data_IF_910897850214
#
_entry.id   IF_910897850214
#
_cell.length_a   1.000
_cell.length_b   1.000
_cell.length_c   1.000
_cell.angle_alpha   90.00
_cell.angle_beta   90.00
_cell.angle_gamma   90.00
#
_symmetry.space_group_name_H-M   'P 1'
#
loop_
_entity.id
_entity.type
_entity.pdbx_description
1 polymer ?
#
# COMPACT_ATOMS: atom_id res chain seq x y z
N UNK A 1 46.83 31.74 -5.73
CA UNK A 1 47.46 31.26 -7.09
C UNK A 1 46.29 29.93 -7.54
N UNK A 2 45.54 29.92 -8.78
CA UNK A 2 45.90 29.34 -9.64
C UNK A 2 43.80 29.75 -9.98
N UNK A 3 43.68 30.71 -10.46
CA UNK A 3 42.56 30.62 -11.26
C UNK A 3 43.01 30.60 -13.10
N UNK A 4 42.97 29.33 -13.78
CA UNK A 4 42.64 29.42 -14.82
C UNK A 4 40.99 29.33 -15.41
N UNK A 5 41.06 30.16 -15.85
CA UNK A 5 39.49 30.24 -16.77
C UNK A 5 39.03 29.43 -17.84
N UNK A 6 37.75 29.00 -17.78
CA UNK A 6 37.13 29.02 -18.92
C UNK A 6 36.36 30.17 -20.17
N UNK A 7 37.20 30.00 -20.77
CA UNK A 7 36.26 31.00 -21.53
C UNK A 7 35.27 30.48 -22.16
N UNK A 8 33.79 30.62 -21.84
CA UNK A 8 32.81 30.50 -22.14
C UNK A 8 32.52 30.71 -23.48
N UNK A 9 32.55 30.21 -24.57
CA UNK A 9 32.52 30.81 -25.79
C UNK A 9 30.59 31.01 -25.55
N UNK A 10 30.14 32.25 -25.79
CA UNK A 10 29.16 33.15 -25.63
C UNK A 10 28.68 33.04 -27.15
N UNK A 11 29.13 33.09 -28.20
CA UNK A 11 28.67 32.88 -29.28
C UNK A 11 27.90 31.31 -29.69
N UNK A 12 29.09 30.38 -29.50
CA UNK A 12 28.21 29.55 -29.31
C UNK A 12 26.90 28.85 -28.43
N UNK A 13 26.95 29.30 -27.53
CA UNK A 13 25.83 29.12 -26.70
C UNK A 13 24.75 30.09 -26.96
N UNK A 14 24.85 31.00 -27.76
CA UNK A 14 23.44 32.05 -28.96
C UNK A 14 23.05 30.93 -29.34
N UNK A 15 24.18 30.53 -30.26
CA UNK A 15 24.11 30.18 -31.68
C UNK A 15 22.76 28.51 -31.16
N UNK A 16 23.62 27.74 -30.42
CA UNK A 16 22.84 26.93 -29.76
C UNK A 16 20.73 27.10 -29.32
N UNK A 17 21.28 28.43 -28.35
CA UNK A 17 19.82 28.95 -27.96
C UNK A 17 18.85 29.45 -29.23
N UNK A 18 19.62 29.86 -30.22
CA UNK A 18 19.01 30.57 -31.48
C UNK A 18 18.20 28.60 -32.47
N UNK A 19 19.15 28.00 -32.17
CA UNK A 19 18.40 26.71 -32.76
C UNK A 19 17.22 25.47 -32.43
N UNK A 20 17.49 25.89 -30.51
CA UNK A 20 16.23 25.45 -29.80
C UNK A 20 15.04 26.24 -29.82
N UNK A 21 15.23 27.80 -30.45
CA UNK A 21 14.56 28.29 -30.23
C UNK A 21 13.69 28.39 -31.51
N UNK A 22 14.30 28.04 -32.39
CA UNK A 22 14.00 27.40 -34.14
C UNK A 22 12.88 26.35 -34.10
N UNK A 23 13.81 25.14 -33.09
CA UNK A 23 13.13 24.21 -33.06
C UNK A 23 11.47 23.85 -32.14
N UNK A 24 11.44 24.79 -31.45
CA UNK A 24 10.60 25.18 -30.68
C UNK A 24 9.14 25.56 -31.29
N UNK A 25 9.78 27.15 -32.41
CA UNK A 25 8.63 27.92 -32.89
C UNK A 25 8.30 26.61 -34.17
N UNK A 26 9.17 25.51 -34.78
CA UNK A 26 8.36 24.68 -35.70
C UNK A 26 7.76 23.64 -34.89
N UNK A 27 7.73 23.04 -33.63
CA UNK A 27 6.75 22.41 -33.00
C UNK A 27 5.99 23.02 -32.74
N UNK A 28 5.56 24.65 -32.41
CA UNK A 28 4.47 24.68 -32.14
C UNK A 28 3.62 25.11 -33.33
N UNK A 29 4.44 25.40 -35.02
CA UNK A 29 3.86 25.16 -35.69
C UNK A 29 2.84 24.23 -36.42
N UNK A 30 3.99 23.05 -35.45
CA UNK A 30 3.41 21.69 -36.39
C UNK A 30 2.41 21.66 -34.96
N UNK A 31 2.73 21.72 -34.11
CA UNK A 31 0.87 21.64 -32.98
C UNK A 31 0.06 22.40 -33.65
N UNK A 32 -0.20 23.28 -34.39
CA UNK A 32 -1.31 24.20 -34.38
C UNK A 32 -1.67 23.55 -35.67
N UNK A 33 -0.77 23.16 -36.59
CA UNK A 33 -1.30 22.48 -38.07
C UNK A 33 -2.25 21.01 -37.08
N UNK A 34 -1.40 20.45 -36.27
CA UNK A 34 -2.17 19.14 -35.99
C UNK A 34 -3.81 19.05 -35.01
N UNK A 35 -3.84 20.23 -34.63
CA UNK A 35 -5.09 20.16 -33.82
C UNK A 35 -6.03 20.78 -34.99
N UNK A 36 -6.06 21.38 -36.11
CA UNK A 36 -7.37 21.04 -37.23
C UNK A 36 -7.38 19.84 -37.42
N UNK A 37 -6.29 18.60 -37.40
CA UNK A 37 -6.24 17.42 -37.74
C UNK A 37 -7.07 16.16 -36.71
N UNK A 38 -8.59 16.25 -36.68
CA UNK A 38 -9.13 15.37 -35.01
C UNK A 38 -9.13 13.97 -36.10
N UNK A 39 -8.30 13.01 -35.48
CA UNK A 39 -7.84 12.15 -35.56
C UNK A 39 -6.74 11.57 -36.10
N UNK A 40 -6.14 11.60 -34.84
CA UNK A 40 -4.89 10.49 -34.13
C UNK A 40 -4.45 10.84 -32.47
N UNK A 41 -4.29 9.34 -32.08
CA UNK A 41 -4.00 9.36 -30.87
C UNK A 41 -2.64 9.57 -30.50
N UNK A 42 -3.04 10.75 -29.75
CA UNK A 42 -1.67 11.68 -29.58
C UNK A 42 -0.74 11.34 -28.96
N UNK A 43 -0.97 10.25 -28.11
CA UNK A 43 -0.01 9.40 -26.92
C UNK A 43 1.07 9.12 -27.40
N UNK A 44 1.29 7.96 -28.53
CA UNK A 44 2.17 6.97 -28.94
C UNK A 44 2.98 7.66 -29.42
N UNK A 45 2.90 8.97 -30.58
CA UNK A 45 3.93 10.02 -31.08
C UNK A 45 4.95 10.36 -29.95
N UNK A 46 4.02 11.21 -29.12
CA UNK A 46 4.91 12.54 -28.38
C UNK A 46 5.57 11.32 -27.43
N UNK A 47 5.56 10.33 -26.52
CA UNK A 47 6.60 9.39 -26.01
C UNK A 47 7.44 8.87 -26.84
N UNK A 48 7.07 8.52 -28.07
CA UNK A 48 8.05 8.36 -29.13
C UNK A 48 9.33 9.39 -29.37
N UNK A 49 9.10 10.77 -29.53
CA UNK A 49 9.18 11.62 -30.08
C UNK A 49 10.19 12.25 -28.34
N UNK A 50 9.69 12.44 -27.20
CA UNK A 50 10.54 12.31 -25.89
C UNK A 50 11.45 11.50 -25.94
N UNK A 51 11.53 10.51 -26.19
CA UNK A 51 12.77 9.29 -25.79
C UNK A 51 13.45 9.30 -26.80
N UNK A 52 13.50 9.91 -28.32
CA UNK A 52 14.57 9.90 -29.01
C UNK A 52 15.34 11.35 -28.59
N UNK A 53 15.16 12.39 -27.77
CA UNK A 53 15.38 13.53 -27.46
C UNK A 53 16.40 12.64 -26.10
N UNK A 54 15.88 12.11 -25.39
CA UNK A 54 16.38 12.20 -23.89
C UNK A 54 17.67 11.66 -24.00
N UNK A 55 18.39 11.33 -25.03
CA UNK A 55 19.88 10.81 -25.46
C UNK A 55 20.87 12.19 -26.12
N UNK A 56 20.24 13.50 -26.17
CA UNK A 56 21.28 14.09 -26.68
C UNK A 56 21.48 15.50 -26.06
N UNK A 57 20.85 15.76 -24.66
CA UNK A 57 21.18 17.27 -23.90
C UNK A 57 21.22 17.09 -22.50
N UNK A 58 22.15 16.81 -21.86
CA UNK A 58 22.83 16.92 -20.70
C UNK A 58 23.14 18.49 -20.67
N UNK A 59 22.46 19.65 -20.21
CA UNK A 59 22.94 20.77 -19.78
C UNK A 59 22.03 21.32 -18.99
N UNK A 60 22.65 21.74 -17.73
CA UNK A 60 22.06 21.98 -16.50
C UNK A 60 20.48 22.68 -16.44
N UNK A 61 20.80 24.02 -17.23
CA UNK A 61 19.39 24.93 -17.70
C UNK A 61 17.81 24.02 -17.79
N UNK A 62 18.43 22.65 -18.53
CA UNK A 62 17.14 21.92 -19.04
C UNK A 62 16.38 20.98 -18.01
N UNK A 63 17.45 20.83 -17.00
CA UNK A 63 16.94 19.45 -15.89
C UNK A 63 15.52 20.76 -15.30
N UNK A 64 16.27 21.73 -14.88
CA UNK A 64 14.58 22.75 -14.03
C UNK A 64 13.43 22.09 -14.91
N UNK A 65 13.41 22.37 -16.12
CA UNK A 65 12.05 23.00 -17.16
C UNK A 65 11.59 21.55 -17.04
N UNK A 66 12.91 20.05 -17.50
CA UNK A 66 11.82 18.74 -17.29
C UNK A 66 11.49 18.47 -16.12
N UNK A 67 11.96 18.86 -14.99
CA UNK A 67 11.48 19.02 -13.39
C UNK A 67 10.39 19.70 -13.12
N UNK A 68 10.43 20.74 -13.49
CA UNK A 68 8.86 21.85 -13.36
C UNK A 68 7.82 20.71 -14.77
N UNK A 69 8.38 20.29 -15.67
CA UNK A 69 7.04 19.97 -16.83
C UNK A 69 6.10 18.08 -15.98
N UNK A 70 7.53 17.39 -15.63
CA UNK A 70 7.42 16.25 -14.44
C UNK A 70 6.77 16.43 -13.48
N UNK A 71 6.68 17.48 -12.66
CA UNK A 71 5.69 18.51 -11.92
C UNK A 71 4.11 18.75 -11.83
N UNK A 72 3.90 18.90 -13.48
CA UNK A 72 2.51 19.56 -13.07
C UNK A 72 1.36 18.36 -14.28
N UNK A 73 1.80 17.22 -14.45
CA UNK A 73 0.74 16.33 -14.64
C UNK A 73 0.56 14.96 -13.82
N UNK A 74 -0.35 15.55 -13.46
CA UNK A 74 -1.14 14.27 -12.82
C UNK A 74 -2.15 14.33 -14.24
N UNK A 75 -2.14 12.99 -14.64
CA UNK A 75 -3.20 12.75 -15.76
C UNK A 75 -4.46 11.78 -15.26
N UNK A 76 -4.89 12.79 -14.49
CA UNK A 76 -6.61 12.45 -14.26
C UNK A 76 -7.40 12.86 -16.07
N UNK A 77 -8.02 11.96 -16.28
CA UNK A 77 -8.65 12.33 -17.43
C UNK A 77 -10.08 11.58 -17.38
N UNK A 78 -10.96 13.24 -16.94
CA UNK A 78 -12.41 13.35 -16.79
C UNK A 78 -13.48 13.22 -17.76
N UNK A 79 -13.94 11.87 -18.37
CA UNK A 79 -15.07 11.92 -19.16
C UNK A 79 -16.43 12.24 -18.64
N UNK A 80 -16.99 13.90 -19.18
CA UNK A 80 -18.10 14.42 -18.90
C UNK A 80 -19.37 13.59 -19.30
N UNK A 81 -19.19 12.97 -20.51
CA UNK A 81 -19.94 12.08 -21.41
C UNK A 81 -20.38 10.84 -20.94
N UNK A 82 -19.42 10.29 -19.90
CA UNK A 82 -19.95 8.77 -19.58
C UNK A 82 -20.91 8.44 -18.79
N UNK A 83 -21.64 7.08 -18.50
CA UNK A 83 -22.52 6.98 -17.46
C UNK A 83 -22.09 7.02 -16.19
N UNK A 84 -20.59 6.59 -16.42
CA UNK A 84 -20.48 6.68 -14.76
C UNK A 84 -20.38 8.24 -14.01
N UNK A 85 -20.59 8.13 -13.13
CA UNK A 85 -20.43 9.55 -12.16
C UNK A 85 -19.08 9.75 -12.31
N UNK A 86 -19.19 11.48 -12.08
CA UNK A 86 -17.35 11.78 -12.42
C UNK A 86 -16.43 11.68 -10.71
N UNK A 87 -17.27 11.54 -9.89
CA UNK A 87 -16.35 11.42 -8.53
C UNK A 87 -15.99 9.66 -8.50
N UNK A 88 -16.78 8.73 -9.25
CA UNK A 88 -15.98 7.30 -9.49
C UNK A 88 -15.25 7.54 -10.41
N UNK A 89 -15.00 7.86 -11.72
CA UNK A 89 -13.91 7.86 -12.17
C UNK A 89 -12.86 9.16 -11.91
N UNK A 90 -12.75 9.55 -11.21
CA UNK A 90 -11.65 10.39 -10.30
C UNK A 90 -10.99 9.26 -9.11
N UNK A 91 -11.71 8.91 -8.50
CA UNK A 91 -11.56 8.12 -7.36
C UNK A 91 -10.66 6.65 -7.87
N UNK A 92 -11.02 6.10 -8.80
CA UNK A 92 -10.05 5.18 -9.77
C UNK A 92 -9.11 5.24 -9.83
N UNK A 93 -8.83 6.74 -10.75
CA UNK A 93 -7.60 7.10 -11.13
C UNK A 93 -6.91 8.15 -10.48
N UNK A 94 -7.55 7.86 -9.09
CA UNK A 94 -6.62 8.85 -7.84
C UNK A 94 -5.61 7.48 -7.17
N UNK A 95 -6.66 5.86 -7.01
CA UNK A 95 -6.52 4.65 -6.45
C UNK A 95 -5.03 3.81 -7.19
N UNK A 96 -5.69 4.49 -8.99
CA UNK A 96 -4.10 4.52 -9.83
C UNK A 96 -2.84 5.13 -9.42
N UNK A 97 -3.01 5.91 -9.29
CA UNK A 97 -2.22 7.08 -8.90
C UNK A 97 -1.21 6.74 -7.76
N UNK A 98 -2.10 6.87 -6.72
CA UNK A 98 -1.00 6.90 -5.10
C UNK A 98 -0.52 5.70 -5.22
N UNK A 99 -0.94 4.42 -5.97
CA UNK A 99 -0.29 3.68 -5.76
C UNK A 99 1.09 3.14 -7.04
N UNK A 100 1.56 4.28 -7.68
CA UNK A 100 2.53 4.93 -8.31
C UNK A 100 3.84 4.74 -7.51
N UNK A 101 5.21 4.68 -7.72
CA UNK A 101 6.37 4.74 -7.11
C UNK A 101 6.23 6.30 -6.61
N UNK A 102 5.90 7.36 -7.24
CA UNK A 102 5.93 8.59 -6.86
C UNK A 102 5.23 9.27 -5.68
N UNK A 103 4.38 8.26 -5.08
CA UNK A 103 2.71 8.50 -3.93
C UNK A 103 3.68 7.72 -3.18
N UNK A 104 4.45 6.35 -2.82
CA UNK A 104 4.56 5.90 -2.16
C UNK A 104 5.08 5.98 -0.84
N UNK A 105 5.51 7.19 -0.88
CA UNK A 105 6.34 7.48 0.73
C UNK A 105 5.81 8.58 1.47
N UNK A 106 4.40 8.59 1.10
CA UNK A 106 3.25 9.45 1.91
C UNK A 106 3.25 10.65 1.25
N UNK A 107 3.82 10.86 0.03
CA UNK A 107 3.59 12.26 -0.56
C UNK A 107 2.39 12.95 -0.64
N UNK A 108 2.43 14.06 -0.51
CA UNK A 108 1.12 15.17 -0.30
C UNK A 108 0.53 14.95 -1.66
N UNK A 109 -1.03 14.89 -1.62
CA UNK A 109 -1.80 15.44 -2.93
C UNK A 109 -1.81 16.63 -3.36
N UNK A 110 -2.02 17.46 -4.29
CA UNK A 110 -2.01 18.59 -4.61
C UNK A 110 -3.23 19.29 -4.08
N UNK A 111 -3.35 20.53 -3.62
CA UNK A 111 -4.41 21.18 -2.99
C UNK A 111 -5.97 20.82 -4.27
N UNK A 112 -6.74 20.80 -2.77
CA UNK A 112 -8.18 20.11 -3.51
C UNK A 112 -8.86 21.14 -4.61
N UNK A 113 -8.33 22.72 -4.02
CA UNK A 113 -8.72 23.79 -5.09
C UNK A 113 -8.34 23.45 -6.39
N UNK A 114 -6.53 23.48 -6.64
CA UNK A 114 -6.14 23.82 -7.73
C UNK A 114 -6.23 22.21 -8.59
N UNK A 115 -6.46 21.10 -7.89
CA UNK A 115 -6.67 19.90 -8.52
C UNK A 115 -8.04 19.69 -9.23
N UNK A 116 -9.46 20.59 -8.53
CA UNK A 116 -10.66 20.38 -8.82
C UNK A 116 -10.42 22.07 -10.38
N UNK A 117 -9.72 22.52 -9.88
CA UNK A 117 -9.74 23.77 -11.38
C UNK A 117 -8.90 23.08 -12.80
N UNK A 118 -8.02 22.25 -12.29
CA UNK A 118 -7.05 21.37 -13.78
C UNK A 118 -8.15 20.07 -13.95
N UNK A 119 -9.26 19.45 -13.50
CA UNK A 119 -10.01 18.66 -13.65
C UNK A 119 -11.24 18.77 -14.56
N UNK A 120 -11.26 20.57 -14.19
CA UNK A 120 -12.77 21.37 -14.77
C UNK A 120 -13.77 20.66 -13.94
N UNK A 121 -13.57 20.20 -12.87
CA UNK A 121 -14.83 19.87 -11.80
C UNK A 121 -15.41 20.73 -10.62
N UNK A 122 -16.43 19.72 -9.97
CA UNK A 122 -17.00 20.68 -8.74
C UNK A 122 -15.54 20.22 -7.49
N UNK A 123 -15.84 21.04 -6.57
CA UNK A 123 -14.84 20.93 -5.76
C UNK A 123 -15.19 19.75 -4.62
N UNK A 124 -16.76 19.72 -4.54
CA UNK A 124 -17.73 18.85 -3.95
C UNK A 124 -17.39 17.27 -4.68
N UNK A 125 -17.84 17.10 -6.17
CA UNK A 125 -16.98 16.09 -6.50
C UNK A 125 -15.71 15.38 -6.13
N UNK A 126 -14.58 16.29 -6.52
CA UNK A 126 -13.49 15.82 -5.87
C UNK A 126 -13.42 15.81 -4.84
N UNK A 127 -13.94 16.41 -3.58
CA UNK A 127 -14.17 15.95 -2.43
C UNK A 127 -14.61 14.74 -1.70
N UNK A 128 -15.82 14.05 -2.62
CA UNK A 128 -16.13 12.77 -2.56
C UNK A 128 -15.39 11.75 -3.34
N UNK A 129 -14.79 11.91 -4.03
CA UNK A 129 -13.73 10.53 -4.14
C UNK A 129 -12.63 10.74 -3.54
N UNK A 130 -11.97 11.59 -2.71
CA UNK A 130 -11.04 12.04 -1.81
C UNK A 130 -11.38 11.15 -0.46
N UNK A 131 -12.90 11.76 -0.29
CA UNK A 131 -13.33 11.07 1.13
C UNK A 131 -13.65 9.66 1.12
N UNK A 132 -13.76 9.30 -0.22
CA UNK A 132 -13.94 7.95 -0.33
C UNK A 132 -12.79 6.49 -0.01
N UNK A 133 -11.69 7.43 -0.13
CA UNK A 133 -10.30 7.16 -0.75
C UNK A 133 -9.67 7.25 0.86
N UNK A 134 -9.81 8.11 1.66
CA UNK A 134 -9.49 8.34 3.15
C UNK A 134 -10.89 7.42 4.17
N UNK A 135 -11.92 7.03 3.65
CA UNK A 135 -12.51 5.76 4.35
C UNK A 135 -12.05 4.65 3.78
N UNK A 136 -11.34 4.22 2.52
CA UNK A 136 -10.84 3.60 2.30
C UNK A 136 -9.53 3.31 3.00
N UNK A 137 -8.84 4.44 4.14
CA UNK A 137 -7.21 3.98 4.33
C UNK A 137 -6.74 4.33 3.53
N UNK A 138 -6.55 4.64 2.00
CA UNK A 138 -5.63 5.11 1.25
C UNK A 138 -5.25 6.69 1.27
N UNK A 139 -5.99 7.66 1.63
CA UNK A 139 -5.80 8.88 1.72
C UNK A 139 -5.73 9.10 3.45
N UNK A 140 -5.06 10.12 4.24
CA UNK A 140 -5.48 10.80 5.40
C UNK A 140 -5.15 12.06 5.17
N UNK A 141 -6.53 12.81 5.96
CA UNK A 141 -6.06 14.25 6.02
C UNK A 141 -5.66 14.45 7.19
N UNK A 142 -4.58 15.45 7.24
CA UNK A 142 -3.77 16.16 8.02
C UNK A 142 -4.32 17.58 8.21
N UNK A 143 -4.42 17.87 9.38
CA UNK A 143 -5.05 19.41 9.26
C UNK A 143 -3.85 20.85 9.19
N UNK A 144 -4.26 21.38 8.66
CA UNK A 144 -3.16 22.62 8.09
C UNK A 144 -2.04 21.93 7.44
N UNK A 145 -2.11 20.07 6.86
CA UNK A 145 -0.71 19.81 5.93
C UNK A 145 -1.57 19.94 4.65
N UNK A 146 -2.55 18.86 4.59
CA UNK A 146 -3.42 18.90 3.10
C UNK A 146 -3.57 16.61 3.32
N UNK A 147 -4.01 16.71 2.08
CA UNK A 147 -4.32 15.49 1.76
C UNK A 147 -3.01 13.98 1.53
N UNK A 148 -2.67 13.41 2.34
CA UNK A 148 -1.46 12.52 2.74
C UNK A 148 -1.61 11.26 2.30
N UNK A 149 -1.43 10.78 1.20
CA UNK A 149 -1.01 9.14 1.03
C UNK A 149 -0.91 8.81 1.70
N UNK A 150 -1.33 7.76 2.30
CA UNK A 150 -1.30 6.79 3.38
C UNK A 150 -0.26 5.71 2.69
N UNK A 151 0.78 5.29 3.20
CA UNK A 151 1.88 4.47 2.75
C UNK A 151 1.01 3.08 2.89
N UNK A 152 0.73 2.21 2.05
CA UNK A 152 -0.16 0.86 1.97
C UNK A 152 -0.43 0.04 3.59
N UNK A 153 -0.75 1.00 4.10
CA UNK A 153 -1.18 0.39 5.65
C UNK A 153 -2.15 -0.46 4.95
N UNK A 154 -2.40 -1.91 5.43
CA UNK A 154 -3.29 -2.95 5.28
C UNK A 154 -4.10 -2.87 5.99
N UNK A 155 -5.20 -2.02 5.49
CA UNK A 155 -6.39 -1.74 6.15
C UNK A 155 -7.23 -2.82 6.42
N UNK A 156 -7.05 -3.77 7.02
CA UNK A 156 -8.60 -5.02 7.91
C UNK A 156 -9.86 -4.27 8.29
N UNK A 157 -10.82 -4.49 7.80
CA UNK A 157 -12.19 -4.06 7.99
C UNK A 157 -13.02 -5.39 8.35
N UNK A 158 -13.02 -4.79 9.97
CA UNK A 158 -14.19 -6.70 10.62
C UNK A 158 -15.26 -5.92 10.90
N UNK A 159 -15.80 -6.67 9.76
CA UNK A 159 -17.18 -7.07 9.99
C UNK A 159 -17.72 -8.44 9.73
N UNK A 160 -16.82 -9.31 9.24
CA UNK A 160 -16.73 -10.34 9.76
C UNK A 160 -15.14 -11.16 9.78
N UNK A 161 -14.59 -11.83 10.56
CA UNK A 161 -13.40 -12.52 10.79
C UNK A 161 -13.33 -13.09 9.60
N UNK A 162 -12.01 -12.98 9.29
CA UNK A 162 -11.42 -13.38 8.24
C UNK A 162 -9.90 -13.89 8.61
N UNK A 163 -9.09 -15.19 7.77
CA UNK A 163 -8.19 -15.48 7.76
C UNK A 163 -7.10 -14.75 7.34
N UNK A 164 -5.92 -14.33 7.73
CA UNK A 164 -4.98 -13.24 7.03
C UNK A 164 -5.15 -13.35 5.75
N UNK A 165 -4.55 -14.79 4.77
CA UNK A 165 -4.54 -14.94 3.89
C UNK A 165 -5.88 -14.43 2.98
N UNK A 166 -7.17 -14.24 3.49
CA UNK A 166 -8.36 -13.61 2.89
C UNK A 166 -8.48 -12.54 3.10
N UNK A 167 -7.98 -12.02 4.13
CA UNK A 167 -7.79 -10.49 4.07
C UNK A 167 -7.39 -9.81 3.02
N UNK A 168 -5.95 -10.41 3.29
CA UNK A 168 -5.10 -10.11 2.52
C UNK A 168 -5.59 -10.02 0.58
N UNK A 169 -6.05 -11.17 0.31
CA UNK A 169 -6.91 -11.15 -0.81
C UNK A 169 -8.13 -10.04 -1.18
N UNK A 170 -8.38 -10.03 -0.23
CA UNK A 170 -9.35 -8.81 -0.41
C UNK A 170 -8.91 -7.17 -0.63
N UNK A 171 -7.97 -7.12 -0.10
CA UNK A 171 -7.16 -5.62 -0.26
C UNK A 171 -6.17 -5.83 -1.44
N UNK A 172 -6.51 -6.71 -2.14
CA UNK A 172 -5.60 -6.78 -3.75
C UNK A 172 -4.30 -7.23 -3.09
N UNK A 173 -3.38 -7.88 -2.25
CA UNK A 173 -2.53 -7.99 -1.68
C UNK A 173 -2.03 -9.13 -1.78
N UNK A 174 -0.99 -9.55 -2.16
CA UNK A 174 -0.47 -10.96 -2.27
C UNK A 174 0.53 -11.26 -1.60
N UNK A 175 -0.11 -11.96 -0.48
CA UNK A 175 0.86 -12.35 0.85
C UNK A 175 2.03 -13.13 0.61
N UNK A 176 3.37 -12.86 1.09
CA UNK A 176 4.40 -13.58 0.81
C UNK A 176 4.46 -14.06 2.70
N UNK A 177 5.14 -15.29 2.66
CA UNK A 177 5.68 -15.78 4.03
C UNK A 177 7.13 -15.41 3.92
N UNK A 178 7.76 -14.80 4.73
CA UNK A 178 9.19 -14.50 4.65
C UNK A 178 9.95 -15.39 5.34
N UNK A 179 9.10 -15.95 6.69
CA UNK A 179 9.88 -17.39 7.36
C UNK A 179 8.39 -18.10 7.90
N UNK A 180 8.84 -19.22 7.77
CA UNK A 180 7.60 -20.14 9.02
C UNK A 180 8.60 -21.02 9.31
N UNK A 181 8.15 -21.38 10.89
CA UNK A 181 9.26 -22.11 11.62
C UNK A 181 7.57 -23.10 12.32
N UNK A 182 7.70 -24.09 12.52
CA UNK A 182 7.32 -25.18 13.17
C UNK A 182 8.17 -26.11 14.60
N UNK A 183 7.52 -25.78 15.81
CA UNK A 183 7.97 -26.04 17.41
C UNK A 183 7.11 -26.55 17.84
N UNK A 184 8.04 -27.72 19.16
CA UNK A 184 6.94 -28.28 20.11
C UNK A 184 7.70 -27.30 21.47
N UNK A 185 6.92 -26.60 21.66
CA UNK A 185 7.07 -25.80 23.09
C UNK A 185 5.62 -26.51 24.24
N UNK A 186 6.58 -26.22 25.44
CA UNK A 186 5.78 -26.08 26.89
C UNK A 186 4.71 -25.38 26.47
N UNK A 187 3.34 -25.25 27.01
CA UNK A 187 2.48 -24.24 26.86
C UNK A 187 3.18 -23.16 28.14
N UNK A 188 2.79 -22.11 28.25
CA UNK A 188 2.68 -21.37 29.36
C UNK A 188 1.25 -21.38 30.16
N UNK A 189 1.08 -21.36 31.51
CA UNK A 189 -0.19 -21.46 32.39
C UNK A 189 -1.09 -21.09 31.46
N UNK A 190 -1.24 -20.03 30.59
CA UNK A 190 -2.27 -19.07 30.51
C UNK A 190 -2.86 -19.93 28.83
N UNK A 191 -2.09 -20.77 28.00
CA UNK A 191 -2.49 -20.79 27.38
C UNK A 191 -2.97 -22.38 27.15
N UNK A 192 -2.20 -23.14 28.06
CA UNK A 192 -2.83 -24.88 28.87
C UNK A 192 -4.02 -24.23 29.50
N UNK A 193 -4.46 -23.41 30.15
CA UNK A 193 -5.80 -23.03 30.12
C UNK A 193 -7.04 -22.98 29.57
N UNK A 194 -6.41 -22.21 28.34
CA UNK A 194 -7.21 -21.07 27.44
C UNK A 194 -7.68 -23.21 26.68
N UNK A 195 -6.54 -23.72 26.48
CA UNK A 195 -7.05 -24.87 25.49
C UNK A 195 -7.83 -26.27 26.27
N UNK A 196 -8.31 -26.24 27.78
CA UNK A 196 -8.31 -26.71 28.25
C UNK A 196 -7.65 -28.06 29.20
N UNK A 197 -6.25 -27.82 28.73
CA UNK A 197 -5.37 -28.91 28.64
C UNK A 197 -4.10 -28.96 29.99
N UNK A 198 -4.02 -28.74 31.27
CA UNK A 198 -3.19 -28.24 32.04
C UNK A 198 -2.18 -29.44 32.21
N UNK A 199 -2.51 -30.33 31.64
CA UNK A 199 -1.24 -31.42 31.99
C UNK A 199 -0.97 -31.53 30.47
N UNK A 200 -0.97 -30.80 29.26
CA UNK A 200 -0.27 -30.70 28.55
C UNK A 200 1.35 -30.81 28.63
N UNK A 201 2.12 -31.46 28.10
CA UNK A 201 3.56 -31.52 28.10
C UNK A 201 4.27 -30.52 26.58
N UNK A 202 3.83 -30.79 25.86
CA UNK A 202 3.95 -29.99 24.80
C UNK A 202 2.83 -29.83 23.80
N UNK A 203 3.24 -28.80 23.10
CA UNK A 203 2.01 -28.07 22.15
C UNK A 203 2.66 -27.29 20.98
N UNK A 204 2.09 -27.93 19.70
CA UNK A 204 2.33 -27.15 18.46
C UNK A 204 2.46 -25.59 18.58
N UNK A 205 3.75 -25.13 18.18
CA UNK A 205 3.55 -23.71 17.98
C UNK A 205 4.03 -23.07 16.46
N UNK A 206 3.73 -21.81 15.84
CA UNK A 206 3.93 -21.95 14.43
C UNK A 206 3.64 -20.77 14.38
N UNK A 207 5.25 -20.50 13.65
CA UNK A 207 5.81 -19.16 13.86
C UNK A 207 5.80 -18.83 12.35
N UNK A 208 5.49 -17.54 11.98
CA UNK A 208 5.18 -17.11 10.39
C UNK A 208 5.18 -15.56 10.88
N UNK A 209 6.85 -14.80 9.94
CA UNK A 209 6.75 -13.71 9.32
C UNK A 209 5.83 -13.47 8.15
N UNK A 210 5.16 -12.41 7.69
CA UNK A 210 4.22 -12.60 6.94
C UNK A 210 4.49 -10.80 6.38
N UNK A 211 4.25 -10.51 4.99
CA UNK A 211 4.09 -9.22 4.21
C UNK A 211 4.02 -9.11 3.05
N UNK A 212 3.98 -8.25 2.34
CA UNK A 212 3.94 -8.01 0.87
C UNK A 212 4.68 -8.18 0.30
N UNK A 213 5.32 -8.19 -1.00
CA UNK A 213 6.53 -8.18 -1.67
C UNK A 213 7.66 -7.59 -1.38
N UNK A 214 7.75 -6.53 -0.68
CA UNK A 214 8.74 -5.74 -0.56
C UNK A 214 9.55 -5.74 0.50
N UNK A 215 8.22 -5.97 1.85
CA UNK A 215 9.01 -6.13 3.53
C UNK A 215 7.86 -6.94 4.42
N UNK A 216 8.48 -7.22 5.48
CA UNK A 216 7.63 -7.75 5.86
C UNK A 216 6.47 -6.86 7.07
N UNK A 217 5.35 -7.21 7.24
CA UNK A 217 4.64 -6.40 8.14
C UNK A 217 3.77 -6.78 9.39
N UNK A 218 3.78 -8.30 9.32
CA UNK A 218 3.23 -8.75 10.33
C UNK A 218 4.06 -10.39 10.95
N UNK A 219 4.62 -10.37 12.22
CA UNK A 219 5.21 -11.66 12.60
C UNK A 219 3.74 -12.14 13.39
N UNK A 220 3.45 -13.34 13.28
CA UNK A 220 2.46 -14.66 13.97
C UNK A 220 3.38 -15.72 14.83
N UNK A 221 2.51 -15.44 15.77
CA UNK A 221 3.27 -16.82 16.91
C UNK A 221 1.54 -17.66 17.11
N UNK A 222 1.16 -18.69 16.55
CA UNK A 222 -0.16 -19.61 16.79
C UNK A 222 0.38 -20.86 17.66
N UNK A 223 -0.44 -20.98 18.67
CA UNK A 223 -0.77 -22.49 19.29
C UNK A 223 -1.83 -22.99 18.94
N UNK A 224 -1.81 -24.12 18.86
CA UNK A 224 -2.86 -25.26 18.66
C UNK A 224 -3.52 -26.36 19.22
N UNK A 225 -4.48 -26.57 20.10
CA UNK A 225 -5.51 -27.07 20.93
C UNK A 225 -5.12 -28.80 19.88
N UNK A 226 -4.07 -29.66 21.20
CA UNK A 226 -3.43 -30.96 20.81
C UNK A 226 -4.41 -31.49 20.58
N UNK A 227 -5.94 -31.48 21.09
CA UNK A 227 -6.96 -32.21 20.55
C UNK A 227 -7.25 -32.40 18.72
N UNK A 228 -6.91 -31.54 18.27
CA UNK A 228 -6.89 -31.37 16.57
C UNK A 228 -6.21 -32.54 16.36
N UNK A 229 -5.01 -32.84 16.57
CA UNK A 229 -3.39 -33.94 16.11
C UNK A 229 -2.96 -33.55 15.35
N UNK A 230 -2.65 -32.19 15.16
CA UNK A 230 -1.66 -31.61 14.20
C UNK A 230 -0.22 -32.28 14.42
N UNK A 231 0.39 -32.49 13.10
CA UNK A 231 1.78 -33.98 13.84
C UNK A 231 3.11 -32.75 13.94
N UNK A 232 2.65 -31.34 12.61
CA UNK A 232 3.89 -30.27 12.63
C UNK A 232 4.20 -30.62 11.25
N UNK A 233 4.24 -31.58 11.00
CA UNK A 233 4.46 -31.98 8.83
C UNK A 233 3.93 -31.29 7.98
N UNK A 234 2.44 -30.41 8.55
CA UNK A 234 1.33 -29.90 7.65
C UNK A 234 2.53 -28.77 6.68
N UNK A 235 1.76 -28.83 5.78
CA UNK A 235 2.32 -27.29 4.65
C UNK A 235 1.62 -26.28 5.47
N UNK A 236 2.41 -25.59 6.42
CA UNK A 236 1.84 -24.58 6.34
C UNK A 236 1.81 -23.36 5.79
N UNK A 237 2.30 -23.77 4.44
CA UNK A 237 2.43 -22.26 3.63
C UNK A 237 0.98 -22.34 3.01
N UNK A 238 0.41 -23.43 3.05
CA UNK A 238 -1.12 -23.57 2.67
C UNK A 238 -1.99 -22.33 3.37
N UNK A 239 -2.90 -21.81 3.26
CA UNK A 239 -3.87 -20.97 4.29
C UNK A 239 -4.32 -22.06 5.41
N UNK A 240 -4.12 -21.37 6.49
CA UNK A 240 -4.49 -22.35 8.10
C UNK A 240 -5.71 -22.97 8.14
N UNK A 241 -6.30 -22.05 7.73
CA UNK A 241 -7.70 -22.53 8.40
C UNK A 241 -8.41 -23.33 6.93
N UNK A 242 -7.68 -23.36 5.95
CA UNK A 242 -7.97 -24.42 5.10
C UNK A 242 -7.37 -26.00 5.55
N UNK A 243 -6.17 -25.78 6.30
CA UNK A 243 -5.39 -27.01 6.95
C UNK A 243 -6.63 -27.79 8.02
N UNK A 244 -6.72 -26.87 8.80
CA UNK A 244 -7.71 -27.19 9.65
C UNK A 244 -9.09 -27.88 9.42
N UNK A 245 -9.66 -27.19 8.73
CA UNK A 245 -11.27 -27.47 8.26
C UNK A 245 -10.57 -28.86 7.13
N UNK A 246 -9.84 -28.77 5.98
CA UNK A 246 -10.22 -29.86 5.25
C UNK A 246 -9.13 -31.26 5.93
N UNK A 247 -8.26 -30.95 6.42
CA UNK A 247 -7.22 -31.93 6.92
C UNK A 247 -7.58 -32.47 8.05
N UNK A 248 -8.20 -32.05 8.85
CA UNK A 248 -8.69 -32.48 10.55
C UNK A 248 -9.89 -32.27 10.93
N UNK A 249 -10.37 -31.82 9.98
CA UNK A 249 -12.05 -31.10 9.74
C UNK A 249 -12.32 -30.25 11.58
N UNK A 250 -11.19 -29.62 11.73
CA UNK A 250 -11.50 -28.60 13.08
C UNK A 250 -12.09 -27.20 12.27
N UNK A 251 -13.53 -26.64 12.22
CA UNK A 251 -14.16 -25.61 11.55
C UNK A 251 -13.75 -24.48 12.30
N UNK A 252 -13.25 -23.49 11.91
CA UNK A 252 -12.84 -22.48 12.48
C UNK A 252 -13.95 -21.59 12.52
N UNK A 253 -15.02 -21.29 13.62
CA UNK A 253 -16.18 -20.23 13.50
C UNK A 253 -16.24 -19.13 14.46
N UNK A 254 -15.36 -19.22 15.33
CA UNK A 254 -15.65 -17.57 16.16
C UNK A 254 -14.81 -17.27 16.25
N UNK A 255 -13.87 -15.67 16.11
CA UNK A 255 -13.20 -15.48 16.81
C UNK A 255 -13.36 -14.33 17.78
N UNK A 256 -12.74 -13.89 18.92
CA UNK A 256 -12.58 -13.21 19.60
C UNK A 256 -11.16 -12.78 19.61
N UNK A 257 -11.13 -11.46 19.84
CA UNK A 257 -9.59 -10.51 19.46
C UNK A 257 -9.77 -9.44 20.79
N UNK A 258 -8.35 -9.51 21.37
CA UNK A 258 -7.97 -8.23 21.85
C UNK A 258 -6.78 -6.80 20.92
N UNK A 259 -6.84 -6.09 20.55
CA UNK A 259 -6.24 -5.52 20.32
C UNK A 259 -5.59 -4.62 20.93
N UNK A 260 -4.61 -4.28 21.03
CA UNK A 260 -3.63 -3.62 21.92
C UNK A 260 -1.94 -2.87 21.44
N UNK A 261 -1.88 -1.94 21.87
CA UNK A 261 -0.62 -1.16 20.97
C UNK A 261 0.58 -0.94 22.07
N UNK A 262 2.02 -1.09 21.78
CA UNK A 262 2.93 -1.29 22.55
C UNK A 262 4.57 -0.63 21.67
N UNK A 263 5.44 -0.44 22.06
CA UNK A 263 6.69 -0.52 21.70
C UNK A 263 7.39 -1.77 21.37
N UNK A 264 8.00 -1.67 20.08
CA UNK A 264 8.77 -3.34 19.81
C UNK A 264 10.04 -3.52 20.57
N UNK A 265 10.41 -4.46 21.04
CA UNK A 265 11.43 -4.67 21.89
C UNK A 265 12.22 -5.41 20.73
N UNK A 266 13.57 -5.51 21.10
CA UNK A 266 15.06 -5.56 20.06
C UNK A 266 14.14 -6.66 19.33
N UNK A 267 13.74 -8.19 19.87
CA UNK A 267 13.59 -9.41 18.58
C UNK A 267 12.69 -9.51 17.55
N UNK A 268 11.10 -8.52 17.99
CA UNK A 268 9.80 -8.02 17.38
C UNK A 268 10.35 -6.68 16.33
N UNK A 269 11.46 -5.50 16.80
CA UNK A 269 11.76 -4.67 15.83
C UNK A 269 12.82 -5.66 14.57
N UNK A 270 13.68 -6.51 15.33
CA UNK A 270 14.56 -7.29 14.54
C UNK A 270 13.58 -8.06 13.20
N UNK A 271 12.42 -8.58 13.61
CA UNK A 271 11.64 -9.35 12.76
C UNK A 271 10.91 -8.93 11.57
N UNK A 272 10.20 -7.32 12.21
CA UNK A 272 9.48 -6.64 11.59
C UNK A 272 10.27 -5.45 10.62
N UNK A 273 11.81 -5.38 10.67
CA UNK A 273 12.45 -4.68 10.04
C UNK A 273 12.41 -3.21 10.36
N UNK A 274 12.17 -3.02 11.44
CA UNK A 274 11.74 -1.68 12.46
C UNK A 274 12.85 -1.36 13.31
N UNK A 275 12.65 -0.06 13.68
CA UNK A 275 13.51 0.56 15.01
C UNK A 275 13.53 -0.13 16.35
N UNK A 276 13.94 -0.95 17.31
CA UNK A 276 13.48 -0.98 18.96
C UNK A 276 13.16 0.62 19.38
N UNK A 277 11.53 0.37 20.18
CA UNK A 277 10.75 1.37 20.36
C UNK A 277 9.53 1.95 18.96
N UNK A 278 9.94 1.33 18.11
CA UNK A 278 9.02 1.85 17.03
C UNK A 278 7.34 1.29 17.26
N UNK A 279 6.24 1.85 16.93
CA UNK A 279 4.89 1.76 17.62
C UNK A 279 4.27 0.32 16.73
N UNK A 280 4.02 -0.62 17.76
CA UNK A 280 3.60 -1.29 16.92
C UNK A 280 1.79 -1.77 17.43
N UNK A 281 1.55 -2.28 16.57
CA UNK A 281 -0.01 -3.22 16.94
C UNK A 281 -0.11 -4.50 17.12
N UNK A 282 -0.95 -4.95 18.17
CA UNK A 282 -0.56 -6.20 19.12
C UNK A 282 -2.36 -6.65 18.46
N UNK A 283 -2.64 -8.19 18.09
CA UNK A 283 -3.88 -8.54 18.20
C UNK A 283 -3.38 -10.14 18.78
N UNK A 284 -4.52 -10.42 20.03
CA UNK A 284 -3.97 -11.55 20.10
C UNK A 284 -6.19 -12.50 19.85
N UNK A 285 -5.73 -12.79 19.41
CA UNK A 285 -7.01 -14.23 18.36
C UNK A 285 -7.28 -15.07 19.29
N UNK A 286 -8.38 -15.55 19.59
CA UNK A 286 -9.18 -16.81 20.38
C UNK A 286 -10.02 -17.60 19.31
N UNK A 287 -9.25 -18.67 18.85
CA UNK A 287 -10.43 -19.02 17.57
C UNK A 287 -11.00 -20.00 18.38
N UNK A 288 -12.27 -20.35 18.21
CA UNK A 288 -13.22 -21.34 18.52
C UNK A 288 -14.07 -22.36 17.30
N UNK A 289 -14.52 -23.18 17.48
CA UNK A 289 -15.23 -24.35 16.59
C UNK A 289 -16.41 -23.72 16.80
N UNK A 290 -17.48 -24.21 15.75
CA UNK A 290 -18.95 -23.91 16.31
C UNK A 290 -19.70 -24.53 17.54
N UNK A 291 -18.67 -25.29 18.12
CA UNK A 291 -19.57 -25.78 19.51
C UNK A 291 -18.84 -25.27 20.64
N UNK A 292 -17.67 -24.08 19.97
CA UNK A 292 -17.05 -23.60 21.43
C UNK A 292 -15.92 -24.09 21.92
N UNK A 293 -15.76 -24.80 21.29
CA UNK A 293 -13.72 -25.70 21.78
C UNK A 293 -12.86 -25.16 21.49
N UNK A 294 -11.79 -24.75 21.99
CA UNK A 294 -10.83 -23.79 21.73
C UNK A 294 -9.87 -24.43 20.54
N UNK A 295 -9.33 -24.07 19.29
CA UNK A 295 -9.01 -24.01 18.19
C UNK A 295 -7.34 -23.60 18.24
N UNK A 296 -7.23 -22.54 18.34
CA UNK A 296 -6.27 -21.60 17.63
C UNK A 296 -5.88 -20.38 19.11
N UNK A 297 -4.93 -19.90 19.52
CA UNK A 297 -4.54 -18.97 20.68
C UNK A 297 -2.96 -18.33 19.05
N UNK A 298 -3.55 -16.97 19.11
CA UNK A 298 -2.78 -16.38 17.78
C UNK A 298 -2.13 -15.21 18.45
N UNK A 299 -1.40 -15.01 18.50
CA UNK A 299 -0.80 -13.44 18.73
C UNK A 299 -0.18 -13.04 17.80
N UNK A 300 -0.76 -12.18 17.36
CA UNK A 300 -0.52 -11.06 15.83
C UNK A 300 0.79 -9.66 16.45
N UNK A 301 1.91 -9.89 15.78
CA UNK A 301 2.66 -8.45 15.96
C UNK A 301 2.72 -7.86 14.61
N UNK A 302 2.13 -6.28 14.57
CA UNK A 302 1.69 -5.68 12.99
C UNK A 302 2.49 -4.28 13.34
N UNK A 303 3.35 -3.90 12.09
CA UNK A 303 3.73 -2.59 11.68
C UNK A 303 3.26 -1.68 11.77
N UNK A 304 2.92 -0.87 12.90
CA UNK A 304 1.91 0.25 12.98
C UNK A 304 1.78 1.68 11.65
N UNK A 305 2.77 1.41 10.95
CA UNK A 305 3.07 2.09 9.79
C UNK A 305 2.36 1.61 8.19
N UNK A 306 2.31 -0.19 8.79
CA UNK A 306 1.53 -0.55 7.64
C UNK A 306 0.56 -1.56 7.49
N UNK A 307 -0.04 -1.38 8.75
CA UNK A 307 -1.27 -2.18 9.35
C UNK A 307 -2.52 -0.70 9.88
N UNK A 308 -3.74 -0.99 9.17
CA UNK A 308 -4.72 -0.23 9.94
C UNK A 308 -5.73 -0.95 10.20
N UNK A 309 -6.38 -1.52 11.63
CA UNK A 309 -7.38 -2.22 12.02
C UNK A 309 -8.43 -1.24 11.96
N UNK A 310 -9.76 -1.29 10.94
CA UNK A 310 -11.00 -0.93 10.90
C UNK A 310 -11.78 -1.41 11.41
N UNK A 311 -12.92 -1.02 11.97
CA UNK A 311 -13.75 -1.61 12.63
C UNK A 311 -15.11 -0.20 12.58
N UNK A 312 -16.20 -1.30 11.72
CA UNK A 312 -17.41 -0.63 11.56
C UNK A 312 -18.80 -1.05 12.34
N UNK A 313 -19.08 0.42 13.01
CA UNK A 313 -20.62 -0.52 14.19
C UNK A 313 -21.53 0.33 13.54
N UNK A 314 -22.74 -0.28 13.75
CA UNK A 314 -23.95 0.40 13.02
C UNK A 314 -24.72 0.63 14.55
N UNK A 315 -25.42 1.95 14.37
CA UNK A 315 -26.04 2.26 15.73
C UNK A 315 -27.46 1.44 15.62
N UNK A 316 -27.86 0.89 16.68
CA UNK A 316 -29.62 0.59 16.29
C UNK A 316 -30.36 2.16 17.26
N UNK A 317 -30.73 2.53 16.85
CA UNK A 317 -31.70 3.84 17.15
C UNK A 317 -33.15 3.14 17.25
#
# INVERSE_FOLDING_TARGET
NIVHGVQVNIKAIITDIGNVFKSYISFLTFYSYFREYKRVNLSCCIIKYLNLYSRILVLPGFIFIFIFVKKLIMKILVNHNSAIPLYLQIEEQLRTIIKGEEYKQGKMLPNEIDLSKQLGISRNTLRQAINNLVNEGLLMRKKGVGTVVVNSAVCSKAQNWMSFTQEMKTLGIVPMNYELHVSWTKPTDDIALFFNAPDVKRILKLERLRGNQEYPFVYFISYFNPKIGLTGSEDFSRPLYEILDRDYHAIAKVSKEDISARLADKYIAGKLEIKVGDPILVRKRFVYDPEGCPLEWNIGYYRADSFIYSLEFERNI
#
